data_IF_755063279350
#
_entry.id   IF_755063279350
#
_cell.length_a   1.000
_cell.length_b   1.000
_cell.length_c   1.000
_cell.angle_alpha   90.00
_cell.angle_beta   90.00
_cell.angle_gamma   90.00
#
_symmetry.space_group_name_H-M   'P 1'
#
loop_
_entity.id
_entity.type
_entity.pdbx_description
1 polymer ?
#
# COMPACT_ATOMS: atom_id res chain seq x y z
N UNK A 1 -15.28 18.35 -28.01
CA UNK A 1 -14.12 18.46 -27.08
C UNK A 1 -14.95 17.39 -25.99
N UNK A 2 -14.15 16.09 -26.19
CA UNK A 2 -14.29 14.70 -25.62
C UNK A 2 -14.21 15.30 -23.94
N UNK A 3 -15.38 15.18 -22.63
CA UNK A 3 -14.99 15.72 -21.66
C UNK A 3 -14.14 14.38 -21.16
N UNK A 4 -12.92 14.29 -21.00
CA UNK A 4 -12.27 13.69 -20.08
C UNK A 4 -12.84 14.11 -18.37
N UNK A 5 -14.06 12.90 -18.11
CA UNK A 5 -14.31 12.66 -16.82
C UNK A 5 -12.92 12.19 -16.05
N UNK A 6 -12.41 13.09 -15.59
CA UNK A 6 -11.31 12.62 -14.40
C UNK A 6 -11.94 11.47 -13.90
N UNK A 7 -12.17 10.50 -13.71
CA UNK A 7 -12.13 9.55 -12.93
C UNK A 7 -11.43 9.56 -11.47
N UNK A 8 -11.80 10.50 -10.81
CA UNK A 8 -11.12 10.25 -9.42
C UNK A 8 -11.37 8.95 -9.19
N UNK A 9 -9.94 8.23 -9.10
CA UNK A 9 -10.44 6.35 -8.92
C UNK A 9 -9.78 6.82 -7.24
N UNK A 10 -10.32 6.58 -6.20
CA UNK A 10 -10.04 6.46 -4.51
C UNK A 10 -9.33 5.07 -4.56
N UNK A 11 -7.77 5.43 -4.69
CA UNK A 11 -6.79 4.15 -4.76
C UNK A 11 -6.93 4.20 -3.28
N UNK A 12 -7.78 4.54 -1.99
CA UNK A 12 -7.35 3.68 -0.90
C UNK A 12 -8.18 2.40 -0.97
N UNK A 13 -9.09 2.58 -1.80
CA UNK A 13 -10.22 1.07 -1.95
C UNK A 13 -8.87 -0.10 -2.19
N UNK A 14 -7.86 0.21 -3.17
CA UNK A 14 -6.74 -0.52 -3.25
C UNK A 14 -5.47 -1.12 -2.35
N UNK A 15 -5.72 -0.20 -0.95
CA UNK A 15 -5.25 -0.53 -0.11
C UNK A 15 -5.55 -1.39 1.02
N UNK A 16 -4.29 -2.37 1.64
CA UNK A 16 -4.89 -3.43 2.33
C UNK A 16 -4.96 -2.76 3.96
N UNK A 17 -5.76 -2.92 4.70
CA UNK A 17 -5.93 -2.71 6.13
C UNK A 17 -4.39 -2.78 6.61
N UNK A 18 -3.44 -3.54 6.38
CA UNK A 18 -2.38 -3.69 7.14
C UNK A 18 -1.35 -4.46 6.07
N UNK A 19 -0.02 -3.73 5.93
CA UNK A 19 0.91 -4.54 5.55
C UNK A 19 2.39 -4.52 6.71
N UNK A 20 2.93 -5.09 6.25
CA UNK A 20 4.20 -5.20 7.33
C UNK A 20 6.06 -4.31 6.27
N UNK A 21 6.71 -3.79 6.87
CA UNK A 21 7.51 -3.45 6.38
C UNK A 21 9.03 -3.17 7.66
N UNK A 22 9.95 -2.70 7.22
CA UNK A 22 11.13 -2.51 7.80
C UNK A 22 11.24 -1.57 8.25
N UNK A 23 11.36 -0.80 9.69
CA UNK A 23 11.52 0.59 10.43
C UNK A 23 13.47 1.06 9.76
N UNK A 24 13.21 1.96 9.64
CA UNK A 24 14.23 2.53 9.01
C UNK A 24 15.65 2.85 9.21
N UNK A 25 15.02 2.98 10.97
CA UNK A 25 15.93 3.34 12.13
C UNK A 25 16.66 2.11 12.90
N UNK A 26 15.67 1.29 12.96
CA UNK A 26 16.51 0.12 13.75
C UNK A 26 16.53 -1.20 13.17
N UNK A 27 15.67 -1.48 11.87
CA UNK A 27 15.83 -2.49 10.50
C UNK A 27 14.97 -3.41 11.14
N UNK A 28 13.95 -3.29 12.14
CA UNK A 28 13.03 -4.14 12.71
C UNK A 28 11.97 -4.26 12.04
N UNK A 29 11.21 -5.28 11.57
CA UNK A 29 9.84 -5.75 11.26
C UNK A 29 8.63 -4.88 11.83
N UNK A 30 8.41 -3.96 11.00
CA UNK A 30 6.74 -3.14 11.98
C UNK A 30 5.96 -3.64 11.34
N UNK A 31 4.21 -3.08 11.71
CA UNK A 31 3.58 -3.24 10.97
C UNK A 31 3.02 -1.83 10.39
N UNK A 32 2.43 -1.67 9.55
CA UNK A 32 1.63 -0.33 8.85
C UNK A 32 0.29 -0.45 8.73
N UNK A 33 -0.46 0.30 9.82
CA UNK A 33 -2.73 -0.24 9.64
C UNK A 33 -2.54 1.32 8.65
N UNK A 34 -3.73 1.10 7.87
CA UNK A 34 -4.31 1.93 6.88
C UNK A 34 -5.23 2.65 8.06
N UNK A 35 -5.21 4.02 7.93
CA UNK A 35 -5.77 5.13 8.42
C UNK A 35 -4.90 5.52 10.01
N UNK A 36 -4.15 5.00 10.29
CA UNK A 36 -3.20 5.17 11.55
C UNK A 36 -1.76 5.88 11.08
N UNK A 37 -1.79 6.78 11.56
CA UNK A 37 -0.21 7.46 11.26
C UNK A 37 1.04 6.73 11.95
N UNK A 38 1.85 6.39 11.56
CA UNK A 38 3.13 6.06 11.82
C UNK A 38 3.39 3.93 11.80
N UNK A 39 4.68 3.14 12.84
CA UNK A 39 4.67 2.31 12.82
C UNK A 39 4.87 1.83 13.72
N UNK A 40 4.08 0.19 13.95
CA UNK A 40 4.24 -0.48 14.95
C UNK A 40 4.75 -1.47 15.17
N UNK A 41 5.45 -2.12 16.32
CA UNK A 41 6.70 -3.19 16.14
C UNK A 41 6.00 -4.18 16.06
N UNK A 42 5.78 -5.16 15.35
CA UNK A 42 5.21 -6.66 15.43
C UNK A 42 5.37 -7.52 16.64
N UNK A 43 4.57 -8.01 16.84
CA UNK A 43 5.10 -8.97 17.93
C UNK A 43 4.78 -10.07 17.67
N UNK A 44 6.47 -10.50 17.90
CA UNK A 44 7.45 -11.79 17.14
C UNK A 44 8.60 -11.43 16.50
N UNK A 45 9.25 -11.30 17.25
CA UNK A 45 10.94 -11.53 16.77
C UNK A 45 11.23 -12.99 15.32
N UNK A 46 11.68 -12.02 14.78
CA UNK A 46 12.46 -12.16 13.13
C UNK A 46 11.71 -13.10 11.95
N UNK A 47 10.43 -12.34 11.94
CA UNK A 47 10.23 -12.83 10.57
C UNK A 47 10.20 -12.18 9.69
N UNK A 48 11.03 -11.68 8.55
CA UNK A 48 11.15 -11.02 7.52
C UNK A 48 9.72 -10.22 6.96
N UNK A 49 9.20 -9.06 6.98
CA UNK A 49 8.21 -8.30 6.47
C UNK A 49 7.93 -9.33 4.62
N UNK A 50 8.68 -9.45 3.94
CA UNK A 50 8.51 -9.68 2.91
C UNK A 50 7.81 -11.17 2.95
N UNK A 51 7.81 -12.35 3.89
CA UNK A 51 7.18 -13.37 4.50
C UNK A 51 6.01 -12.90 4.58
N UNK A 52 5.62 -12.00 5.80
CA UNK A 52 4.37 -11.58 6.22
C UNK A 52 3.69 -11.10 5.38
N UNK A 53 3.99 -10.45 4.20
CA UNK A 53 3.06 -9.94 3.26
C UNK A 53 3.27 -10.72 2.04
N UNK A 54 3.91 -11.80 1.92
CA UNK A 54 3.12 -12.82 0.62
C UNK A 54 1.96 -13.63 1.58
N UNK A 55 2.23 -13.73 2.29
CA UNK A 55 0.97 -14.56 3.01
C UNK A 55 -0.18 -13.45 3.35
N UNK A 56 -0.52 -12.62 3.49
CA UNK A 56 -1.41 -12.02 3.37
C UNK A 56 -1.91 -11.60 1.89
N UNK A 57 -1.14 -11.96 0.88
CA UNK A 57 -0.96 -12.00 -0.66
C UNK A 57 -0.75 -10.35 -1.17
N UNK A 58 0.03 -9.57 -0.23
CA UNK A 58 0.05 -8.07 -0.72
C UNK A 58 0.80 -7.80 -2.11
N UNK A 59 0.86 -7.23 -2.86
CA UNK A 59 1.69 -6.58 -3.98
C UNK A 59 3.08 -5.59 -3.72
N UNK A 60 4.19 -6.04 -4.23
CA UNK A 60 5.20 -4.76 -3.49
C UNK A 60 4.37 -3.34 -3.68
N UNK A 61 3.61 -3.28 -4.88
CA UNK A 61 3.09 -2.03 -5.12
C UNK A 61 2.25 -1.41 -3.85
N UNK A 62 1.35 -2.53 -3.69
CA UNK A 62 0.60 -1.90 -2.51
C UNK A 62 1.42 -1.81 -1.09
N UNK A 63 2.43 -2.55 -0.92
CA UNK A 63 3.17 -2.08 -0.10
C UNK A 63 4.31 -0.93 0.03
N UNK A 64 4.22 -0.36 -1.35
CA UNK A 64 5.71 1.09 -1.37
C UNK A 64 4.04 1.67 -1.13
N UNK A 65 3.02 1.54 -1.27
CA UNK A 65 2.01 2.86 -1.05
C UNK A 65 1.47 2.86 0.50
N UNK A 66 1.88 1.62 1.15
CA UNK A 66 1.42 1.99 2.20
C UNK A 66 2.20 2.67 3.21
N UNK A 67 3.61 2.44 2.47
CA UNK A 67 4.84 2.62 3.22
C UNK A 67 4.98 4.85 2.65
N UNK A 68 4.53 4.78 1.34
CA UNK A 68 4.28 6.15 1.60
C UNK A 68 3.12 6.97 2.28
N UNK A 69 1.97 6.07 2.37
CA UNK A 69 0.67 6.79 2.91
C UNK A 69 1.17 6.86 4.96
N UNK A 70 2.12 5.93 5.20
CA UNK A 70 2.28 6.34 6.42
C UNK A 70 2.70 7.37 7.11
N UNK A 71 3.89 7.37 6.08
CA UNK A 71 4.77 8.83 6.15
C UNK A 71 4.30 9.91 5.83
N UNK A 72 3.44 10.32 4.95
CA UNK A 72 2.91 11.55 4.52
C UNK A 72 1.64 11.81 4.82
N UNK A 73 0.76 10.31 5.21
CA UNK A 73 -0.62 10.63 4.99
C UNK A 73 -1.52 9.81 3.80
N UNK A 74 -2.15 8.78 4.58
CA UNK A 74 -3.33 8.35 3.69
C UNK A 74 -3.72 9.07 2.74
N UNK A 75 -4.69 10.44 3.02
CA UNK A 75 -5.19 11.18 2.33
C UNK A 75 -4.42 11.95 0.58
N UNK A 76 -2.70 11.80 1.13
CA UNK A 76 -1.75 12.36 0.34
C UNK A 76 -1.55 11.42 -1.00
N UNK A 77 -1.85 10.08 -0.60
CA UNK A 77 -1.53 8.98 -1.52
C UNK A 77 -2.17 9.54 -3.10
N UNK A 78 -3.37 9.79 -3.24
CA UNK A 78 -3.94 10.33 -4.45
C UNK A 78 -3.18 11.94 -5.49
N UNK A 79 -2.11 12.71 -4.33
CA UNK A 79 -1.33 13.79 -4.96
C UNK A 79 -0.17 12.91 -5.66
N UNK A 80 0.13 11.90 -5.15
CA UNK A 80 0.74 11.02 -5.99
C UNK A 80 0.88 10.31 -7.31
N UNK A 81 0.51 11.34 -8.54
CA UNK A 81 -0.14 10.46 -9.78
C UNK A 81 0.56 9.73 -10.52
N UNK A 82 1.92 9.19 -10.02
CA UNK A 82 2.39 8.19 -10.45
C UNK A 82 2.64 6.52 -9.58
N UNK A 83 2.39 6.68 -8.16
CA UNK A 83 2.06 5.73 -7.32
C UNK A 83 0.41 5.30 -7.87
N UNK A 84 -0.80 6.48 -7.64
CA UNK A 84 -1.94 6.30 -8.61
C UNK A 84 -2.00 5.60 -9.32
N UNK A 85 -1.33 6.07 -10.71
CA UNK A 85 -1.39 5.04 -12.10
C UNK A 85 -0.68 4.02 -12.00
N UNK A 86 -0.09 3.72 -11.68
CA UNK A 86 0.44 2.13 -11.29
C UNK A 86 -0.25 1.56 -10.55
N UNK A 87 -0.82 1.94 -9.09
CA UNK A 87 -1.76 0.81 -8.48
C UNK A 87 -2.67 0.74 -9.13
N UNK A 88 -3.42 1.60 -10.16
CA UNK A 88 -5.11 1.46 -10.39
C UNK A 88 -4.45 0.60 -11.83
N UNK A 89 -3.76 0.83 -12.30
CA UNK A 89 -3.33 -0.50 -13.53
C UNK A 89 -2.82 -1.96 -13.11
N UNK A 90 -2.15 -1.90 -12.11
CA UNK A 90 -2.10 -3.33 -11.36
C UNK A 90 -3.57 -4.18 -11.20
N UNK A 91 -4.30 -3.48 -10.17
CA UNK A 91 -5.89 -3.55 -9.96
C UNK A 91 -6.86 -4.31 -10.78
N UNK A 92 -6.66 -3.07 -11.82
CA UNK A 92 -7.41 -3.38 -13.28
C UNK A 92 -6.83 -4.75 -13.79
N UNK A 93 -5.59 -5.51 -13.91
CA UNK A 93 -4.88 -6.33 -14.45
C UNK A 93 -5.41 -7.56 -13.48
N UNK A 94 -5.43 -7.29 -12.07
CA UNK A 94 -5.43 -8.86 -11.30
C UNK A 94 -7.21 -8.67 -11.20
N UNK A 95 -8.14 -7.64 -11.17
CA UNK A 95 -9.70 -8.27 -11.63
C UNK A 95 -9.62 -9.16 -13.14
N UNK A 96 -9.09 -9.27 -13.98
CA UNK A 96 -9.02 -9.69 -15.23
C UNK A 96 -8.56 -11.14 -14.78
N UNK A 97 -8.25 -11.25 -13.63
CA UNK A 97 -7.27 -12.75 -13.20
C UNK A 97 -8.40 -13.28 -12.42
N UNK A 98 -9.36 -13.21 -12.01
CA UNK A 98 -10.54 -13.63 -11.09
C UNK A 98 -11.48 -14.18 -12.15
N UNK A 99 -11.20 -15.65 -12.44
CA UNK A 99 -12.10 -16.34 -13.45
C UNK A 99 -12.95 -17.54 -12.38
#
# INVERSE_FOLDING_TARGET
MQNEVDVIVDVRCYLPDMCYSYDPIHGRTVCIRKDIIGTFVALGRSVPPERLNKVMNLTPLQVEAMEYGSKYGFDKIESNHILVSKLSKEMEERKWYTF
#
